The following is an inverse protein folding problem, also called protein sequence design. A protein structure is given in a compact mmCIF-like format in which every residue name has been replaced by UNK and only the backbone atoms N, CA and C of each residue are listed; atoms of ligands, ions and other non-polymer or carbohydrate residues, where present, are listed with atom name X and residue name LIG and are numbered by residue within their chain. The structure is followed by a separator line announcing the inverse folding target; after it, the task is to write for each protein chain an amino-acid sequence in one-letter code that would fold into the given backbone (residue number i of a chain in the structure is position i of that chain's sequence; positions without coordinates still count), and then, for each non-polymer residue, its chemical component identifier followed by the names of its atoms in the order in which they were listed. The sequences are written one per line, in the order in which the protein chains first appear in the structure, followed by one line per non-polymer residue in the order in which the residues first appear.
data_IF_217085262345
#
_entry.id   IF_217085262345
#
_cell.length_a   1.000
_cell.length_b   1.000
_cell.length_c   1.000
_cell.angle_alpha   90.00
_cell.angle_beta   90.00
_cell.angle_gamma   90.00
#
_symmetry.space_group_name_H-M   'P 1'
#
loop_
_entity.id
_entity.type
_entity.pdbx_description
1 polymer ?
#
# COMPACT_ATOMS: atom_id res chain seq x y z
N UNK A 1 -16.89 39.33 5.92
CA UNK A 1 -15.84 39.80 4.99
C UNK A 1 -14.85 38.81 5.07
N UNK A 2 -14.62 38.41 6.04
CA UNK A 2 -13.28 37.63 6.19
C UNK A 2 -13.78 36.36 5.96
N UNK A 3 -14.99 35.91 7.13
CA UNK A 3 -16.18 34.71 7.15
C UNK A 3 -16.09 33.99 5.92
N UNK A 4 -16.63 35.37 5.04
CA UNK A 4 -16.91 34.33 3.54
C UNK A 4 -16.07 33.80 2.62
N UNK A 5 -14.70 34.28 2.57
CA UNK A 5 -13.50 33.68 2.19
C UNK A 5 -12.63 32.65 2.55
N UNK A 6 -13.07 32.69 4.06
CA UNK A 6 -12.19 31.51 4.49
C UNK A 6 -13.15 30.17 3.73
N UNK A 7 -14.54 30.42 4.49
CA UNK A 7 -15.27 29.67 3.62
C UNK A 7 -15.38 29.08 2.35
N UNK A 8 -15.57 30.31 1.78
CA UNK A 8 -15.20 29.84 -0.12
C UNK A 8 -13.83 29.30 -0.48
N UNK A 9 -12.46 28.70 0.84
CA UNK A 9 -11.27 28.40 0.51
C UNK A 9 -11.54 27.01 0.56
N UNK A 10 -11.95 26.64 1.93
CA UNK A 10 -12.78 25.42 2.01
C UNK A 10 -13.54 25.03 1.08
N UNK A 11 -14.81 25.42 0.80
CA UNK A 11 -15.37 25.02 -0.56
C UNK A 11 -14.50 24.42 -1.53
N UNK A 12 -13.92 25.21 -1.94
CA UNK A 12 -12.85 25.00 -3.09
C UNK A 12 -11.55 24.13 -2.93
N UNK A 13 -11.56 23.46 -1.87
CA UNK A 13 -9.89 22.73 -1.58
C UNK A 13 -10.95 21.63 -1.53
N UNK A 14 -12.59 20.74 -0.62
CA UNK A 14 -13.26 19.82 -0.71
C UNK A 14 -13.64 19.10 -2.02
N UNK A 15 -13.96 20.50 -3.16
CA UNK A 15 -14.08 20.00 -4.34
C UNK A 15 -13.28 19.99 -5.18
N UNK A 16 -11.95 20.16 -4.91
CA UNK A 16 -11.11 19.83 -5.86
C UNK A 16 -10.09 18.56 -5.47
N UNK A 17 -10.39 18.02 -4.51
CA UNK A 17 -10.32 17.13 -3.56
C UNK A 17 -10.84 15.81 -4.44
N UNK A 18 -12.56 15.89 -4.44
CA UNK A 18 -13.03 15.29 -5.01
C UNK A 18 -13.35 14.95 -6.67
N UNK A 19 -12.90 16.12 -7.31
CA UNK A 19 -12.60 16.39 -8.66
C UNK A 19 -11.64 15.72 -8.67
N UNK A 20 -10.28 15.61 -8.16
CA UNK A 20 -9.40 15.11 -8.18
C UNK A 20 -9.60 13.24 -8.11
N UNK A 21 -9.67 13.13 -7.33
CA UNK A 21 -10.36 11.64 -7.09
C UNK A 21 -11.07 10.97 -8.11
N UNK A 22 -11.78 11.63 -8.70
CA UNK A 22 -12.84 11.14 -9.50
C UNK A 22 -12.02 11.52 -11.23
N UNK A 23 -11.16 12.34 -10.82
CA UNK A 23 -10.56 12.82 -12.41
C UNK A 23 -9.33 11.60 -12.20
N UNK A 24 -8.64 10.87 -11.05
CA UNK A 24 -7.73 9.66 -11.13
C UNK A 24 -8.75 8.68 -11.61
N UNK A 25 -9.96 8.74 -11.30
CA UNK A 25 -10.68 6.84 -11.38
C UNK A 25 -10.91 7.31 -12.85
N UNK A 26 -11.56 8.52 -13.66
CA UNK A 26 -11.26 8.81 -15.07
C UNK A 26 -10.30 8.39 -15.58
N UNK A 27 -9.10 8.87 -15.04
CA UNK A 27 -7.74 8.79 -15.76
C UNK A 27 -7.28 7.13 -15.80
N UNK A 28 -7.44 6.45 -14.60
CA UNK A 28 -7.31 4.76 -14.14
C UNK A 28 -8.19 4.12 -15.26
N UNK A 29 -9.78 4.27 -15.00
CA UNK A 29 -10.40 4.02 -16.27
C UNK A 29 -10.03 4.05 -17.91
N UNK A 30 -9.19 5.48 -18.25
CA UNK A 30 -9.34 5.59 -19.50
C UNK A 30 -7.46 5.00 -19.62
N UNK A 31 -6.50 4.81 -18.81
CA UNK A 31 -5.84 3.68 -18.85
C UNK A 31 -6.29 2.32 -19.17
N UNK A 32 -6.85 1.72 -18.72
CA UNK A 32 -7.68 0.38 -18.76
C UNK A 32 -8.42 0.66 -20.34
N UNK A 33 -8.87 1.46 -20.69
CA UNK A 33 -9.70 1.77 -22.13
C UNK A 33 -8.49 1.50 -23.28
N UNK A 34 -7.59 2.89 -22.37
CA UNK A 34 -6.60 2.78 -23.77
C UNK A 34 -5.34 1.98 -24.03
N UNK A 35 -5.10 0.91 -22.92
CA UNK A 35 -4.35 -0.33 -22.63
C UNK A 35 -4.81 -1.37 -23.69
N UNK A 36 -6.26 -1.10 -24.16
CA UNK A 36 -7.02 -2.19 -25.93
C UNK A 36 -6.88 -1.74 -27.34
N UNK A 37 -6.21 -0.47 -27.19
CA UNK A 37 -6.16 0.27 -28.31
C UNK A 37 -4.81 0.92 -29.59
N UNK A 38 -3.38 0.58 -28.68
CA UNK A 38 -3.06 1.81 -29.62
C UNK A 38 -1.20 0.98 -29.36
N UNK A 39 -0.56 1.32 -30.31
CA UNK A 39 1.12 0.82 -30.40
C UNK A 39 1.49 1.97 -31.44
N UNK A 40 2.34 2.83 -30.81
CA UNK A 40 3.26 3.74 -31.44
C UNK A 40 4.82 4.08 -30.62
N UNK A 41 5.64 3.96 -30.81
CA UNK A 41 7.75 4.35 -30.44
C UNK A 41 7.86 5.08 -29.49
N UNK A 42 8.69 4.94 -28.80
CA UNK A 42 10.02 5.21 -28.30
C UNK A 42 9.92 5.16 -26.81
N UNK A 43 11.76 5.43 -26.18
CA UNK A 43 12.15 6.01 -25.31
C UNK A 43 12.47 5.15 -23.99
N UNK A 44 13.54 5.36 -23.76
CA UNK A 44 14.35 5.04 -22.69
C UNK A 44 13.67 5.18 -20.74
N UNK A 45 13.19 4.46 -19.75
CA UNK A 45 13.03 4.69 -18.19
C UNK A 45 12.95 3.40 -18.04
N UNK A 46 13.48 3.48 -16.86
CA UNK A 46 13.73 2.13 -14.96
C UNK A 46 12.79 2.37 -14.38
N UNK A 47 12.59 1.17 -13.95
CA UNK A 47 11.78 1.28 -12.65
C UNK A 47 11.77 -0.12 -12.17
N UNK A 48 11.53 -0.50 -10.91
CA UNK A 48 12.08 -2.17 -9.77
C UNK A 48 10.51 -1.92 -9.56
N UNK A 49 10.08 -3.67 -8.69
CA UNK A 49 9.07 -4.26 -7.86
C UNK A 49 8.95 -5.32 -9.22
N UNK A 50 8.60 -6.64 -8.68
CA UNK A 50 8.18 -7.59 -9.60
C UNK A 50 6.78 -7.08 -10.06
N UNK A 51 6.72 -6.48 -10.92
CA UNK A 51 6.10 -5.48 -11.66
C UNK A 51 5.96 -6.05 -13.44
N UNK A 52 5.12 -7.16 -14.09
CA UNK A 52 6.03 -7.49 -15.18
C UNK A 52 4.95 -6.63 -16.19
N UNK A 53 5.74 -6.10 -16.50
CA UNK A 53 6.12 -4.92 -17.63
C UNK A 53 5.33 -5.44 -18.94
N UNK A 54 4.06 -5.12 -18.90
CA UNK A 54 4.05 -4.94 -20.59
C UNK A 54 4.38 -3.91 -21.14
N UNK A 55 5.19 -3.50 -22.01
CA UNK A 55 5.69 -1.99 -22.64
C UNK A 55 4.58 -2.88 -23.72
N UNK A 56 4.63 -1.19 -24.47
CA UNK A 56 4.32 -1.30 -25.68
C UNK A 56 5.23 -1.80 -26.80
N UNK A 57 6.15 -2.93 -26.91
CA UNK A 57 6.87 -3.52 -27.37
C UNK A 57 7.06 -4.97 -26.59
N UNK A 58 7.31 -5.99 -27.33
CA UNK A 58 7.51 -7.27 -26.68
C UNK A 58 9.06 -7.53 -25.75
N UNK A 59 8.86 -6.85 -23.92
CA UNK A 59 9.90 -7.08 -23.95
C UNK A 59 9.32 -7.50 -22.17
N UNK A 60 10.09 -8.11 -21.52
CA UNK A 60 9.45 -8.40 -19.98
C UNK A 60 10.94 -7.84 -19.41
N UNK A 61 11.01 -6.94 -18.06
CA UNK A 61 11.68 -6.36 -17.43
C UNK A 61 11.35 -6.66 -15.82
N UNK A 62 12.22 -7.82 -15.66
CA UNK A 62 12.10 -8.06 -14.03
C UNK A 62 13.12 -7.23 -13.43
N UNK A 63 12.52 -6.85 -12.24
CA UNK A 63 13.79 -6.14 -11.42
C UNK A 63 13.20 -6.31 -9.94
N UNK A 64 14.74 -7.05 -9.32
CA UNK A 64 14.63 -6.98 -7.91
C UNK A 64 15.38 -5.92 -7.51
N UNK A 65 14.64 -5.49 -6.23
CA UNK A 65 15.31 -4.45 -5.83
C UNK A 65 16.47 -4.03 -5.02
N UNK A 66 17.13 -3.76 -5.65
CA UNK A 66 18.52 -3.17 -4.48
C UNK A 66 18.65 -2.28 -3.95
N UNK A 67 18.67 -2.64 -2.54
CA UNK A 67 19.09 -1.78 -1.19
C UNK A 67 20.13 -1.97 -0.90
N UNK A 68 21.44 -1.37 -0.42
CA UNK A 68 22.61 -1.39 0.32
C UNK A 68 22.40 -1.09 1.87
N UNK A 69 22.48 -2.58 2.57
CA UNK A 69 23.58 -1.98 4.14
C UNK A 69 23.32 -3.88 4.94
N UNK A 70 24.14 -4.12 4.81
CA UNK A 70 25.01 -5.02 6.46
C UNK A 70 24.26 -6.06 6.62
N UNK A 71 24.50 -7.22 5.96
CA UNK A 71 24.74 -8.35 7.00
C UNK A 71 23.01 -8.98 7.67
N UNK A 72 22.85 -10.33 7.11
CA UNK A 72 22.23 -10.84 7.73
C UNK A 72 21.86 -12.27 6.53
N UNK A 73 22.89 -13.41 6.48
CA UNK A 73 22.57 -14.47 6.04
C UNK A 73 21.07 -15.56 6.22
N UNK A 74 20.39 -15.29 4.94
CA UNK A 74 19.10 -16.07 5.26
C UNK A 74 18.67 -16.54 4.15
N UNK A 75 18.50 -17.80 4.24
CA UNK A 75 18.63 -19.21 3.04
C UNK A 75 17.15 -18.32 2.42
N UNK A 76 16.82 -18.07 1.38
CA UNK A 76 15.49 -17.66 0.81
C UNK A 76 14.91 -18.47 -0.09
N UNK A 77 14.20 -19.55 0.05
CA UNK A 77 12.61 -19.77 -1.01
C UNK A 77 12.08 -18.86 -1.57
N UNK A 78 11.60 -19.01 -2.48
CA UNK A 78 10.08 -18.66 -2.71
C UNK A 78 9.45 -19.04 -1.77
N UNK A 79 9.05 -18.09 -1.07
CA UNK A 79 7.47 -18.54 0.08
C UNK A 79 6.24 -19.02 -0.86
N UNK A 80 6.06 -19.94 -0.08
CA UNK A 80 4.90 -20.85 -0.83
C UNK A 80 3.68 -20.15 -0.15
N UNK A 81 2.08 -20.00 -0.34
CA UNK A 81 1.17 -19.23 0.39
C UNK A 81 0.91 -20.00 1.58
N UNK A 82 1.45 -21.08 2.09
CA UNK A 82 1.39 -21.91 3.27
C UNK A 82 2.48 -21.50 4.16
N UNK A 83 3.67 -20.43 4.11
CA UNK A 83 5.11 -20.39 4.74
C UNK A 83 4.37 -18.93 5.25
N UNK A 84 4.70 -19.09 6.42
CA UNK A 84 4.71 -17.85 7.53
C UNK A 84 6.27 -17.85 7.12
N UNK A 85 6.58 -16.40 7.47
CA UNK A 85 7.81 -15.70 7.85
C UNK A 85 8.39 -16.17 9.23
N UNK A 86 9.83 -16.65 9.35
CA UNK A 86 10.15 -16.70 10.65
C UNK A 86 10.05 -15.98 12.04
N UNK A 87 9.59 -16.44 12.93
CA UNK A 87 9.94 -14.96 13.61
C UNK A 87 10.91 -14.26 14.26
N UNK A 88 12.36 -15.29 13.91
CA UNK A 88 13.70 -14.52 14.01
C UNK A 88 13.99 -13.35 13.41
N UNK A 89 12.75 -13.82 12.06
CA UNK A 89 13.06 -12.37 11.17
C UNK A 89 12.70 -11.15 11.41
N UNK A 90 13.46 -10.37 11.18
CA UNK A 90 13.66 -8.57 10.99
C UNK A 90 12.73 -8.56 10.29
N UNK A 91 11.86 -7.81 10.16
CA UNK A 91 10.88 -6.73 9.34
C UNK A 91 11.48 -6.35 7.70
N UNK A 92 12.81 -6.12 8.35
CA UNK A 92 13.84 -5.80 6.75
C UNK A 92 14.44 -6.59 6.39
N UNK A 93 14.18 -8.19 6.75
CA UNK A 93 14.90 -9.49 6.41
C UNK A 93 13.95 -10.23 5.66
N UNK A 94 12.50 -9.46 5.92
CA UNK A 94 11.00 -10.38 5.01
C UNK A 94 11.11 -10.16 3.57
N UNK A 95 10.48 -10.89 3.38
CA UNK A 95 10.66 -11.26 2.12
C UNK A 95 9.36 -10.39 1.07
N UNK A 96 9.96 -9.85 0.01
CA UNK A 96 8.97 -9.41 -0.85
C UNK A 96 7.99 -10.77 -1.38
N UNK A 97 6.74 -10.69 -1.39
CA UNK A 97 6.16 -11.28 -2.01
C UNK A 97 4.79 -10.60 -2.88
N UNK A 98 4.53 -11.58 -4.42
CA UNK A 98 3.41 -11.11 -5.28
C UNK A 98 2.30 -11.23 -4.83
N UNK A 99 1.87 -12.35 -4.16
CA UNK A 99 0.27 -12.37 -3.29
C UNK A 99 -0.21 -11.55 -3.00
N UNK A 100 0.97 -10.52 -1.77
CA UNK A 100 0.84 -9.21 -1.38
C UNK A 100 0.59 -8.02 -1.69
N UNK A 101 1.32 -8.11 -3.24
CA UNK A 101 0.91 -7.28 -3.51
C UNK A 101 -0.85 -7.00 -4.54
N UNK A 102 -0.85 -8.24 -4.91
CA UNK A 102 -2.46 -8.58 -5.55
C UNK A 102 -3.20 -8.38 -4.23
N UNK A 103 -3.35 -8.76 -3.28
CA UNK A 103 -3.76 -8.83 -2.31
C UNK A 103 -4.23 -7.10 -0.95
N UNK A 104 -3.27 -6.55 -1.44
CA UNK A 104 -2.88 -5.44 -1.12
C UNK A 104 -4.11 -4.11 -2.06
N UNK A 105 -3.80 -4.58 -3.19
CA UNK A 105 -4.93 -4.25 -4.48
C UNK A 105 -6.43 -4.13 -4.28
N UNK A 106 -6.44 -5.24 -3.60
CA UNK A 106 -7.93 -5.52 -3.78
C UNK A 106 -9.01 -5.27 -1.89
N UNK A 107 -7.45 -5.31 -1.10
CA UNK A 107 -8.25 -4.79 0.26
C UNK A 107 -8.22 -2.99 0.14
N UNK A 108 -7.48 -2.33 -0.57
CA UNK A 108 -7.60 -0.91 -0.43
C UNK A 108 -8.79 -0.60 -1.29
N UNK A 109 -9.56 -1.36 -2.24
CA UNK A 109 -10.28 -0.93 -3.25
C UNK A 109 -11.46 -1.18 -1.92
N UNK A 110 -11.48 -2.56 -1.13
CA UNK A 110 -12.66 -3.13 -0.42
C UNK A 110 -13.24 -1.98 0.45
N UNK A 111 -11.66 -1.51 1.22
CA UNK A 111 -11.57 -0.36 2.56
C UNK A 111 -12.06 1.19 1.86
N UNK A 112 -12.18 1.48 -0.14
CA UNK A 112 -12.41 2.37 -0.66
C UNK A 112 -11.22 3.27 -0.31
N UNK A 113 -9.98 2.95 -0.31
CA UNK A 113 -9.07 3.76 -0.14
C UNK A 113 -8.53 4.04 -1.62
N UNK A 114 -8.72 3.23 -2.49
CA UNK A 114 -8.14 3.63 -3.93
C UNK A 114 -6.81 4.19 -4.18
N UNK A 115 -5.72 3.82 -3.55
CA UNK A 115 -4.27 4.57 -3.42
C UNK A 115 -3.21 3.02 -3.78
N UNK A 116 -3.98 2.27 -4.07
CA UNK A 116 -2.78 1.62 -4.71
C UNK A 116 -3.19 0.76 -6.31
N UNK A 117 -1.78 1.04 -7.21
CA UNK A 117 -2.36 1.00 -8.62
C UNK A 117 -2.81 -0.62 -8.60
N UNK A 118 -3.94 -0.61 -9.91
CA UNK A 118 -4.15 -2.29 -10.18
C UNK A 118 -2.76 -3.28 -10.46
N UNK A 119 -3.14 -4.33 -9.37
CA UNK A 119 -2.16 -5.17 -9.60
C UNK A 119 -3.19 -6.64 -9.93
N UNK A 120 -2.38 -7.05 -10.65
CA UNK A 120 -2.48 -8.75 -10.93
C UNK A 120 -1.90 -9.99 -11.17
N UNK A 121 -1.97 -10.67 -10.87
CA UNK A 121 -1.29 -12.14 -10.92
C UNK A 121 -1.34 -12.86 -12.22
N UNK A 122 -0.04 -13.21 -12.85
CA UNK A 122 0.20 -13.78 -13.99
C UNK A 122 1.00 -15.19 -13.43
N UNK A 123 0.94 -16.27 -14.42
CA UNK A 123 1.70 -17.28 -14.76
C UNK A 123 2.82 -16.54 -15.79
N UNK A 124 3.90 -16.98 -16.05
CA UNK A 124 5.03 -16.46 -17.15
C UNK A 124 6.01 -17.45 -17.19
N UNK A 125 5.89 -17.90 -18.24
CA UNK A 125 6.89 -18.61 -19.22
C UNK A 125 8.30 -17.81 -19.08
N UNK A 126 9.64 -18.32 -18.08
CA UNK A 126 10.45 -17.87 -17.94
C UNK A 126 11.57 -17.86 -19.15
N UNK A 127 11.34 -18.48 -19.91
CA UNK A 127 12.37 -18.42 -21.27
C UNK A 127 11.57 -18.05 -22.39
N UNK A 128 10.81 -17.64 -22.43
CA UNK A 128 10.09 -17.08 -23.80
C UNK A 128 9.61 -15.79 -23.27
N UNK A 129 9.07 -15.20 -22.54
CA UNK A 129 8.58 -14.01 -21.56
C UNK A 129 9.22 -13.51 -20.91
N UNK A 130 10.97 -14.21 -20.20
CA UNK A 130 11.77 -13.03 -19.93
C UNK A 130 13.31 -13.51 -20.73
N UNK A 131 13.87 -14.35 -20.63
CA UNK A 131 15.26 -14.68 -21.31
C UNK A 131 15.40 -14.57 -22.68
N UNK A 132 14.27 -14.86 -22.83
CA UNK A 132 14.68 -14.57 -24.58
C UNK A 132 14.38 -13.07 -25.69
N UNK A 133 13.93 -12.19 -24.33
CA UNK A 133 13.08 -10.84 -24.66
C UNK A 133 13.87 -10.29 -24.27
N UNK A 134 14.52 -10.22 -23.16
CA UNK A 134 15.86 -8.94 -22.05
C UNK A 134 16.77 -9.20 -23.30
N UNK A 135 16.71 -7.45 -23.03
CA UNK A 135 18.45 -7.05 -23.63
C UNK A 135 19.37 -6.38 -22.64
N UNK A 136 18.82 -6.80 -21.20
CA UNK A 136 19.84 -6.71 -20.28
C UNK A 136 20.89 -8.37 -20.22
N UNK A 137 22.01 -7.71 -20.07
CA UNK A 137 23.11 -8.60 -20.36
C UNK A 137 23.28 -8.83 -19.05
N UNK A 138 23.34 -8.29 -18.09
CA UNK A 138 22.93 -8.74 -16.46
C UNK A 138 22.44 -9.31 -16.34
N UNK A 139 20.82 -9.16 -16.19
CA UNK A 139 19.82 -10.26 -15.72
C UNK A 139 20.04 -11.83 -16.70
N UNK A 140 20.23 -11.66 -18.22
CA UNK A 140 20.44 -12.30 -19.09
C UNK A 140 21.40 -13.57 -18.08
N UNK A 141 22.55 -13.36 -18.02
CA UNK A 141 23.97 -14.18 -17.06
C UNK A 141 23.50 -14.91 -16.51
N UNK A 142 22.41 -14.53 -15.71
CA UNK A 142 21.94 -15.08 -14.01
C UNK A 142 21.06 -16.20 -14.75
N UNK A 143 20.58 -16.42 -15.91
CA UNK A 143 20.10 -17.46 -16.21
C UNK A 143 21.04 -19.13 -16.20
N UNK A 144 19.86 -20.04 -15.30
CA UNK A 144 21.14 -21.20 -15.34
C UNK A 144 20.05 -22.59 -15.37
N UNK A 145 20.35 -23.61 -15.60
CA UNK A 145 19.48 -25.01 -15.35
C UNK A 145 19.51 -25.56 -14.06
N UNK A 146 18.84 -25.42 -13.20
CA UNK A 146 19.54 -26.19 -12.17
C UNK A 146 19.89 -28.21 -12.01
N UNK A 147 19.60 -28.75 -10.84
CA UNK A 147 20.46 -30.13 -11.44
C UNK A 147 18.72 -30.59 -11.31
N UNK A 148 17.62 -30.03 -10.84
CA UNK A 148 15.96 -30.64 -11.37
C UNK A 148 15.73 -30.58 -12.63
N UNK A 149 16.71 -29.91 -13.70
CA UNK A 149 16.18 -29.67 -14.95
C UNK A 149 15.38 -28.75 -15.19
N UNK A 150 15.06 -27.45 -13.95
CA UNK A 150 14.24 -26.55 -14.11
C UNK A 150 14.86 -25.56 -14.51
N UNK A 151 14.47 -24.49 -15.34
CA UNK A 151 15.30 -22.57 -15.66
C UNK A 151 14.90 -22.05 -14.61
N UNK A 152 16.34 -21.44 -14.09
CA UNK A 152 16.16 -20.65 -12.78
C UNK A 152 16.81 -19.12 -13.58
N UNK A 153 16.85 -18.12 -12.45
CA UNK A 153 17.63 -17.18 -12.64
C UNK A 153 17.33 -16.42 -11.47
N UNK A 154 18.71 -15.58 -11.01
CA UNK A 154 18.66 -14.82 -9.58
C UNK A 154 18.40 -13.42 -9.63
N UNK A 155 18.76 -12.73 -11.40
CA UNK A 155 18.96 -11.33 -11.40
C UNK A 155 20.41 -10.42 -10.50
N UNK A 156 20.53 -9.00 -10.37
CA UNK A 156 21.24 -8.58 -9.97
C UNK A 156 20.28 -7.57 -9.02
N UNK A 157 20.80 -7.61 -7.75
CA UNK A 157 20.01 -7.13 -6.63
C UNK A 157 21.00 -7.47 -5.30
N UNK A 158 20.68 -6.01 -4.55
CA UNK A 158 21.52 -6.16 -2.80
C UNK A 158 21.71 -7.38 -2.14
N UNK A 159 19.86 -7.30 -2.25
CA UNK A 159 19.39 -8.89 -1.37
C UNK A 159 18.74 -9.98 -1.76
N UNK A 160 18.76 -11.12 -1.37
CA UNK A 160 18.57 -12.32 -2.04
C UNK A 160 18.82 -12.66 -3.79
N UNK A 161 19.68 -11.52 -4.36
CA UNK A 161 20.09 -12.15 -5.79
C UNK A 161 21.33 -13.15 -5.69
N UNK A 162 21.48 -14.23 -5.43
CA UNK A 162 22.53 -15.02 -5.87
C UNK A 162 21.93 -16.16 -6.12
N UNK A 163 22.31 -17.25 -6.44
CA UNK A 163 22.31 -18.54 -6.84
C UNK A 163 21.89 -19.39 -5.87
N UNK A 164 21.67 -19.11 -4.34
CA UNK A 164 21.20 -20.19 -3.35
C UNK A 164 19.31 -19.37 -3.10
N UNK A 165 19.63 -18.59 -3.71
CA UNK A 165 18.01 -17.72 -3.70
C UNK A 165 17.64 -17.60 -5.19
N UNK A 166 17.72 -18.75 -5.69
CA UNK A 166 17.79 -18.46 -7.23
C UNK A 166 15.73 -18.70 -7.70
N UNK A 167 15.40 -17.88 -8.30
CA UNK A 167 13.91 -17.79 -8.58
C UNK A 167 14.13 -19.29 -9.83
N UNK A 168 12.98 -20.12 -9.38
CA UNK A 168 13.00 -21.58 -10.71
C UNK A 168 11.57 -21.64 -10.53
N UNK A 169 11.35 -22.19 -12.14
CA UNK A 169 10.51 -22.45 -12.36
C UNK A 169 9.99 -23.99 -12.54
N UNK A 170 8.40 -24.36 -13.07
CA UNK A 170 8.52 -25.78 -13.04
C UNK A 170 8.04 -26.13 -14.27
N UNK A 171 8.75 -26.54 -15.43
CA UNK A 171 10.23 -26.38 -15.36
C UNK A 171 10.42 -25.27 -15.83
N UNK A 172 9.77 -24.43 -16.64
CA UNK A 172 10.10 -22.92 -16.70
C UNK A 172 9.20 -21.88 -16.84
N UNK A 173 8.00 -22.17 -15.99
CA UNK A 173 6.83 -21.37 -15.45
C UNK A 173 7.11 -20.80 -14.19
N UNK A 174 6.54 -19.36 -14.09
CA UNK A 174 7.04 -18.92 -12.73
C UNK A 174 5.87 -17.91 -12.51
N UNK A 175 5.38 -18.01 -10.99
CA UNK A 175 3.96 -16.96 -10.98
C UNK A 175 4.73 -15.92 -10.41
N UNK A 176 3.99 -14.42 -10.70
CA UNK A 176 4.23 -12.71 -10.49
C UNK A 176 3.44 -12.01 -10.33
N UNK A 177 2.93 -10.94 -9.76
CA UNK A 177 2.34 -10.18 -9.56
C UNK A 177 2.58 -9.07 -11.24
N UNK A 178 1.58 -8.09 -11.24
CA UNK A 178 1.42 -7.28 -12.63
C UNK A 178 0.81 -6.45 -11.50
N UNK A 179 1.75 -5.14 -11.35
CA UNK A 179 1.70 -3.84 -11.05
C UNK A 179 1.66 -2.66 -12.41
N UNK A 180 -0.02 -1.65 -12.42
CA UNK A 180 0.18 -1.26 -13.37
C UNK A 180 1.00 -0.09 -13.11
N UNK A 181 1.98 0.44 -14.03
CA UNK A 181 2.91 1.85 -14.06
C UNK A 181 2.16 3.03 -13.49
N UNK A 182 2.32 3.99 -12.75
CA UNK A 182 2.22 4.73 -12.71
C UNK A 182 2.36 5.82 -13.96
N UNK A 183 1.90 7.42 -13.80
CA UNK A 183 2.97 7.68 -15.18
C UNK A 183 3.87 8.13 -14.88
N UNK A 184 5.08 8.07 -16.09
CA UNK A 184 6.27 8.62 -16.14
C UNK A 184 6.56 9.67 -15.25
N UNK A 185 7.77 9.99 -14.31
CA UNK A 185 7.89 10.98 -13.40
C UNK A 185 8.60 11.88 -14.42
N UNK A 186 8.72 12.28 -15.64
CA UNK A 186 8.87 13.41 -16.48
C UNK A 186 7.29 14.01 -16.46
N UNK A 187 6.43 13.40 -16.69
CA UNK A 187 4.68 13.59 -16.87
C UNK A 187 3.70 14.01 -15.54
N UNK A 188 4.51 13.22 -14.49
CA UNK A 188 4.04 13.42 -13.37
C UNK A 188 4.76 12.97 -12.05
N UNK A 189 5.70 14.40 -11.83
CA UNK A 189 6.58 14.21 -10.66
C UNK A 189 5.75 13.57 -9.71
N UNK A 190 6.32 13.12 -8.73
CA UNK A 190 6.16 12.50 -7.11
C UNK A 190 7.45 12.77 -6.22
N UNK A 191 7.06 13.21 -4.96
CA UNK A 191 7.57 13.98 -4.22
C UNK A 191 7.27 12.53 -2.91
N UNK A 192 8.53 11.61 -2.77
CA UNK A 192 8.77 10.65 -1.34
C UNK A 192 9.15 11.26 -0.39
N UNK A 193 8.12 11.00 0.78
CA UNK A 193 8.05 11.74 1.96
C UNK A 193 8.62 10.68 3.07
N UNK A 194 9.28 10.80 4.11
CA UNK A 194 9.88 9.68 5.10
C UNK A 194 8.43 9.83 6.03
N UNK A 195 8.01 8.70 6.35
CA UNK A 195 6.81 8.55 7.15
C UNK A 195 7.38 9.01 8.92
N UNK A 196 7.25 9.45 9.82
CA UNK A 196 7.69 10.19 11.18
C UNK A 196 7.45 9.04 11.66
N UNK A 197 6.77 7.47 11.93
CA UNK A 197 6.68 6.06 12.24
C UNK A 197 7.70 5.63 11.56
N UNK A 198 8.60 5.98 10.99
CA UNK A 198 9.56 4.76 10.27
C UNK A 198 10.26 4.32 11.47
N UNK A 199 11.07 2.92 11.40
CA UNK A 199 11.31 1.96 11.72
C UNK A 199 12.76 2.42 12.13
N UNK A 200 14.00 1.80 13.09
CA UNK A 200 15.01 2.51 13.12
C UNK A 200 15.78 1.40 12.11
N UNK A 201 15.41 0.35 11.07
CA UNK A 201 16.13 -0.52 10.32
C UNK A 201 17.41 -0.93 10.93
N UNK A 202 17.60 -1.05 12.70
CA UNK A 202 18.42 -1.41 13.19
C UNK A 202 18.23 -2.49 14.13
N UNK A 203 19.14 -3.63 14.36
CA UNK A 203 18.40 -4.33 15.26
C UNK A 203 18.49 -4.23 16.87
N UNK A 204 18.80 -3.51 17.34
CA UNK A 204 19.63 -2.81 18.84
C UNK A 204 18.65 -1.44 18.88
N UNK A 205 18.82 -0.69 18.03
CA UNK A 205 18.37 1.06 17.91
C UNK A 205 16.67 0.90 17.66
N UNK A 206 16.17 1.55 18.95
CA UNK A 206 14.83 1.62 18.81
C UNK A 206 14.43 3.23 18.23
N UNK A 207 13.49 2.99 17.65
CA UNK A 207 12.89 4.14 17.13
C UNK A 207 12.50 5.49 17.72
N UNK A 208 12.44 6.57 18.18
CA UNK A 208 11.66 7.92 18.66
C UNK A 208 10.24 7.38 19.15
N UNK A 209 9.42 7.11 18.70
CA UNK A 209 7.75 6.52 18.96
C UNK A 209 7.77 5.42 19.81
N UNK A 210 8.64 4.27 19.25
CA UNK A 210 8.94 3.48 20.23
C UNK A 210 8.75 3.96 22.02
N UNK A 211 10.07 4.50 22.12
CA UNK A 211 10.41 5.53 24.03
C UNK A 211 9.29 6.36 24.07
N UNK A 212 8.80 7.05 23.43
CA UNK A 212 8.31 8.59 23.72
C UNK A 212 6.35 8.17 23.54
N UNK A 213 5.75 7.99 24.46
CA UNK A 213 4.35 7.93 24.41
C UNK A 213 3.82 9.01 23.78
N UNK A 214 3.93 9.78 23.42
CA UNK A 214 3.26 11.60 22.71
C UNK A 214 4.26 11.93 21.86
N UNK A 215 4.80 11.06 21.35
CA UNK A 215 5.23 11.45 19.72
C UNK A 215 4.56 12.03 18.66
N UNK A 216 3.14 11.97 18.84
CA UNK A 216 2.15 12.30 17.87
C UNK A 216 1.97 13.38 18.07
N UNK A 217 2.51 14.00 19.60
CA UNK A 217 2.24 15.61 19.74
C UNK A 217 2.97 16.42 18.94
N UNK A 218 4.38 16.26 18.87
CA UNK A 218 5.21 17.05 18.14
C UNK A 218 4.72 16.22 16.44
N UNK A 219 4.47 15.07 16.08
CA UNK A 219 3.97 15.12 14.93
C UNK A 219 3.10 15.81 14.01
N UNK A 220 1.89 16.72 15.37
CA UNK A 220 1.17 17.06 14.71
C UNK A 220 1.21 19.00 14.81
N UNK A 221 2.80 18.84 15.44
CA UNK A 221 2.96 20.18 15.37
C UNK A 221 3.89 20.67 13.84
N UNK A 222 4.96 19.66 13.62
CA UNK A 222 5.59 19.31 12.18
C UNK A 222 4.88 19.46 11.14
N UNK A 223 5.17 20.24 9.62
CA UNK A 223 5.00 20.12 8.54
C UNK A 223 5.31 19.18 8.21
N UNK A 224 4.73 18.08 6.98
CA UNK A 224 3.36 18.98 6.49
C UNK A 224 1.78 18.35 6.96
N UNK A 225 2.34 17.48 8.39
CA UNK A 225 1.35 16.90 9.28
C UNK A 225 0.89 17.93 10.31
N UNK A 226 0.93 19.23 10.16
CA UNK A 226 0.08 20.10 10.88
C UNK A 226 -0.80 20.35 10.78
N UNK A 227 -1.22 20.73 9.41
CA UNK A 227 -2.50 21.24 8.48
C UNK A 227 -2.64 20.01 7.68
N UNK A 228 -4.20 20.41 7.22
CA UNK A 228 -4.52 19.69 5.87
C UNK A 228 -5.42 18.50 6.54
N UNK A 229 -5.42 17.46 5.72
CA UNK A 229 -5.70 16.10 5.50
C UNK A 229 -4.39 15.17 6.01
N UNK A 230 -3.43 15.32 6.10
CA UNK A 230 -2.33 14.75 5.61
C UNK A 230 -1.89 13.68 7.20
N UNK A 231 -2.47 14.07 7.95
CA UNK A 231 -2.10 12.82 9.75
C UNK A 231 -3.16 12.05 9.48
N UNK A 232 -4.70 12.24 8.51
CA UNK A 232 -5.39 11.09 9.01
C UNK A 232 -5.43 10.21 7.40
N UNK A 233 -4.25 10.97 6.40
CA UNK A 233 -4.19 10.00 5.27
C UNK A 233 -3.01 8.56 5.74
N UNK A 234 -2.19 9.48 6.63
CA UNK A 234 -1.50 8.55 7.33
C UNK A 234 -2.11 7.26 7.97
N UNK A 235 -3.50 7.92 9.19
CA UNK A 235 -4.00 7.07 9.62
C UNK A 235 -4.47 5.94 8.79
N UNK A 236 -5.08 6.06 8.00
CA UNK A 236 -5.82 5.12 6.74
C UNK A 236 -4.52 4.39 6.48
N UNK A 237 -3.20 4.75 6.35
CA UNK A 237 -2.12 4.14 5.43
C UNK A 237 -1.97 2.97 6.85
N UNK A 238 -1.93 3.69 8.03
CA UNK A 238 -1.53 2.42 9.59
C UNK A 238 -2.42 1.78 9.21
N UNK A 239 -3.89 2.26 9.33
CA UNK A 239 -4.69 0.99 9.62
C UNK A 239 -4.98 -0.21 8.58
N UNK A 240 -4.65 0.33 6.75
CA UNK A 240 -4.42 -0.79 5.98
C UNK A 240 -2.55 -1.53 5.97
N UNK A 241 -1.84 -1.03 6.83
CA UNK A 241 -0.63 -1.67 6.73
C UNK A 241 -1.04 -2.85 7.93
N UNK A 242 -1.60 -2.71 8.54
CA UNK A 242 -1.52 -2.98 9.92
C UNK A 242 -2.65 -4.52 9.85
N UNK A 243 -3.67 -4.07 8.73
CA UNK A 243 -4.81 -5.32 8.32
C UNK A 243 -4.27 -6.21 7.46
N UNK A 244 -2.91 -6.39 6.72
CA UNK A 244 -2.28 -7.04 6.03
C UNK A 244 -0.94 -7.46 6.61
N UNK A 245 -0.54 -6.66 8.08
CA UNK A 245 0.65 -7.07 8.73
C UNK A 245 2.03 -6.13 8.33
N UNK A 246 2.04 -5.19 7.24
CA UNK A 246 3.20 -5.02 6.62
C UNK A 246 3.70 -3.19 7.43
N UNK A 247 4.92 -3.71 8.05
CA UNK A 247 6.27 -3.58 9.51
C UNK A 247 6.98 -2.48 8.31
N UNK A 248 7.12 -2.29 6.87
CA UNK A 248 8.25 -1.95 6.13
C UNK A 248 8.25 -0.69 5.30
N UNK A 249 6.60 0.13 5.97
CA UNK A 249 6.07 1.54 5.45
C UNK A 249 7.11 2.70 6.08
N UNK A 250 8.64 2.64 5.65
CA UNK A 250 9.11 3.69 6.12
C UNK A 250 9.17 5.46 5.14
N UNK A 251 7.97 5.57 3.81
CA UNK A 251 8.31 5.97 2.92
C UNK A 251 7.02 6.38 2.35
N UNK A 252 6.78 7.19 2.12
CA UNK A 252 5.48 7.11 1.05
C UNK A 252 5.40 8.27 0.23
N UNK A 253 5.00 8.07 -0.57
CA UNK A 253 4.71 8.98 -2.06
C UNK A 253 3.60 9.96 -2.37
N UNK A 254 3.44 10.94 -2.83
CA UNK A 254 2.67 11.89 -3.29
C UNK A 254 2.21 12.70 -4.76
N UNK A 255 2.09 13.01 -5.63
CA UNK A 255 2.13 13.96 -6.84
C UNK A 255 2.04 15.33 -6.74
N UNK A 256 3.19 15.64 -6.98
CA UNK A 256 3.92 16.32 -6.89
C UNK A 256 2.97 17.55 -6.89
N UNK A 257 2.07 17.59 -8.11
CA UNK A 257 1.11 18.88 -8.63
C UNK A 257 0.08 18.81 -8.03
N UNK A 258 -0.33 18.32 -6.81
CA UNK A 258 -1.55 18.57 -5.77
C UNK A 258 -0.93 18.93 -4.99
N UNK A 259 0.38 18.91 -4.28
CA UNK A 259 0.53 19.57 -3.40
C UNK A 259 0.60 18.80 -2.13
N UNK A 260 0.10 19.70 -1.14
CA UNK A 260 -0.02 18.82 0.75
C UNK A 260 -1.60 18.41 0.89
N UNK A 261 -2.16 18.59 0.36
CA UNK A 261 -3.72 18.61 -0.13
C UNK A 261 -4.04 17.25 -0.90
N UNK A 262 -3.65 16.11 -1.13
CA UNK A 262 -3.60 15.06 -2.02
C UNK A 262 -3.30 13.83 -0.92
N UNK A 263 -4.04 12.97 -1.51
CA UNK A 263 -3.78 11.27 -1.22
C UNK A 263 -2.22 11.20 -1.22
N UNK A 264 -2.65 9.73 0.09
CA UNK A 264 -0.77 9.34 -0.37
C UNK A 264 -0.74 8.15 -1.11
N UNK A 265 -0.08 8.32 -1.84
CA UNK A 265 0.19 6.52 -2.62
C UNK A 265 0.42 4.94 -1.84
N UNK A 266 -0.13 4.10 -1.74
CA UNK A 266 0.28 3.35 -1.36
C UNK A 266 0.73 1.86 -2.31
N UNK A 267 2.26 2.42 -2.24
CA UNK A 267 3.23 1.49 -3.02
C UNK A 267 4.08 0.47 -2.61
N UNK A 268 4.80 -0.42 -2.78
CA UNK A 268 5.42 -1.46 -2.17
C UNK A 268 5.32 -2.07 -0.83
N UNK A 269 4.16 -3.23 -1.49
CA UNK A 269 3.32 -3.83 -0.53
C UNK A 269 3.69 -5.14 -0.29
N UNK A 270 4.58 -5.69 -0.73
CA UNK A 270 5.20 -6.75 -0.92
C UNK A 270 5.70 -7.78 0.57
N UNK A 271 5.81 -6.96 1.57
CA UNK A 271 6.00 -7.25 2.92
C UNK A 271 4.76 -7.64 3.81
N UNK A 272 3.39 -7.74 3.14
CA UNK A 272 2.37 -7.99 4.13
C UNK A 272 2.04 -9.11 3.60
N UNK A 273 1.59 -9.81 4.81
CA UNK A 273 0.79 -11.22 4.39
C UNK A 273 1.75 -12.28 4.68
N UNK A 274 2.82 -11.67 5.78
CA UNK A 274 4.20 -12.44 5.61
C UNK A 274 3.59 -13.76 6.95
N UNK A 275 2.67 -13.29 7.84
CA UNK A 275 2.18 -13.80 9.02
C UNK A 275 0.72 -13.26 9.32
N UNK A 276 0.08 -14.98 9.38
CA UNK A 276 -1.55 -15.00 9.81
C UNK A 276 -1.55 -15.52 10.97
N UNK A 277 -0.84 -15.77 11.87
CA UNK A 277 -0.97 -16.39 13.38
C UNK A 277 -0.52 -14.87 14.44
N UNK A 278 0.00 -13.98 13.68
CA UNK A 278 0.32 -13.30 14.27
C UNK A 278 -0.06 -11.98 13.80
N UNK A 279 -0.07 -11.01 15.23
CA UNK A 279 -0.77 -10.12 14.51
C UNK A 279 0.54 -8.93 15.17
N UNK A 280 0.76 -8.23 14.53
CA UNK A 280 2.14 -6.70 14.68
C UNK A 280 1.58 -5.36 15.11
N UNK A 281 1.08 -5.40 16.59
CA UNK A 281 0.27 -4.14 17.02
C UNK A 281 1.29 -3.21 16.85
N UNK A 282 2.57 -3.27 16.86
CA UNK A 282 3.56 -2.11 16.61
C UNK A 282 3.03 -1.10 15.32
N UNK A 283 2.89 -1.53 14.66
CA UNK A 283 2.27 -0.88 12.93
C UNK A 283 0.92 0.04 13.52
N UNK A 284 0.05 -0.46 14.55
CA UNK A 284 -1.40 0.49 14.71
C UNK A 284 -0.54 1.80 16.02
N UNK A 285 0.83 1.74 16.44
CA UNK A 285 0.99 2.59 17.04
C UNK A 285 0.67 4.25 16.36
N UNK A 286 0.65 4.72 15.29
CA UNK A 286 0.28 6.15 15.22
C UNK A 286 -0.97 6.16 15.21
N UNK A 287 -2.28 5.57 15.25
CA UNK A 287 -3.32 5.31 15.82
C UNK A 287 -3.37 5.75 17.10
N UNK A 288 -3.01 4.83 17.98
CA UNK A 288 -2.84 5.19 19.19
C UNK A 288 -2.15 6.38 19.94
N UNK A 289 -1.29 6.58 18.99
CA UNK A 289 -1.17 7.74 19.97
C UNK A 289 -1.57 8.99 19.45
N UNK A 290 -1.75 9.35 18.31
CA UNK A 290 -2.53 10.27 17.61
C UNK A 290 -3.98 10.16 17.98
N UNK A 291 -4.59 9.38 18.08
CA UNK A 291 -6.02 8.97 18.40
C UNK A 291 -6.94 9.80 17.39
N UNK A 292 -6.71 10.01 15.87
CA UNK A 292 -7.57 10.20 15.28
C UNK A 292 -7.49 9.44 14.12
N UNK A 293 -8.95 9.55 13.19
CA UNK A 293 -9.45 8.47 12.49
C UNK A 293 -10.35 9.68 11.29
N UNK A 294 -10.17 9.26 9.83
CA UNK A 294 -11.93 9.97 9.55
C UNK A 294 -13.33 9.32 9.32
N UNK A 295 -14.43 9.82 9.96
CA UNK A 295 -15.26 9.34 9.62
C UNK A 295 -15.62 8.18 8.86
N UNK A 296 -15.68 8.77 7.59
CA UNK A 296 -15.66 7.43 6.08
C UNK A 296 -14.95 5.93 6.16
N UNK A 297 -13.67 6.36 6.78
CA UNK A 297 -13.02 5.19 7.27
C UNK A 297 -13.56 4.12 8.45
N UNK A 298 -13.97 5.11 9.77
CA UNK A 298 -14.10 4.91 10.75
C UNK A 298 -15.76 3.95 10.44
N UNK A 299 -16.91 4.16 9.89
CA UNK A 299 -17.59 3.68 9.46
C UNK A 299 -17.37 2.21 8.46
N UNK A 300 -16.96 2.72 7.39
CA UNK A 300 -16.39 1.84 6.43
C UNK A 300 -15.91 0.31 7.16
N UNK A 301 -15.21 0.51 8.35
CA UNK A 301 -14.39 -0.62 9.48
C UNK A 301 -15.57 -1.12 10.10
N UNK A 302 -16.43 -0.63 10.61
CA UNK A 302 -17.65 -0.89 11.20
C UNK A 302 -18.35 -1.76 10.57
N UNK A 303 -18.73 -1.31 9.18
CA UNK A 303 -19.29 -1.86 8.35
C UNK A 303 -19.03 -3.47 7.93
N UNK A 304 -17.35 -3.34 7.67
CA UNK A 304 -17.00 -4.30 7.32
C UNK A 304 -16.57 -5.45 8.53
N UNK A 305 -16.86 -5.07 9.71
CA UNK A 305 -16.70 -6.43 10.99
C UNK A 305 -18.28 -6.55 11.07
N UNK A 306 -19.60 -6.50 10.50
CA UNK A 306 -20.75 -7.15 10.04
C UNK A 306 -20.39 -8.09 9.65
N UNK A 307 -21.55 -9.35 9.87
CA UNK A 307 -21.68 -11.10 9.16
C UNK A 307 -21.80 -10.71 8.01
N UNK A 308 -22.82 -9.97 7.35
CA UNK A 308 -23.25 -9.47 6.14
C UNK A 308 -22.12 -8.65 5.49
N UNK A 309 -21.20 -8.26 5.54
CA UNK A 309 -20.07 -7.50 4.84
C UNK A 309 -19.20 -7.60 5.75
N UNK A 310 -18.12 -9.26 5.95
CA UNK A 310 -17.12 -9.63 6.64
C UNK A 310 -16.09 -9.40 6.02
N UNK A 311 -14.99 -8.75 6.33
CA UNK A 311 -14.16 -8.50 5.21
C UNK A 311 -13.43 -9.58 4.68
N UNK A 312 -13.15 -10.62 5.29
CA UNK A 312 -13.20 -11.76 5.00
C UNK A 312 -13.26 -12.95 4.17
N UNK A 313 -14.68 -12.50 4.07
CA UNK A 313 -15.39 -13.07 2.35
C UNK A 313 -15.75 -12.34 1.27
N UNK A 314 -16.01 -10.56 1.55
CA UNK A 314 -15.39 -10.03 0.62
C UNK A 314 -14.06 -9.85 -0.34
N UNK A 315 -13.12 -10.10 0.34
CA UNK A 315 -11.43 -10.04 0.36
C UNK A 315 -11.56 -11.87 -0.59
N UNK A 316 -12.12 -12.99 0.29
CA UNK A 316 -12.23 -14.31 -0.78
C UNK A 316 -12.52 -13.77 -1.99
N UNK A 317 -13.98 -13.31 -2.40
CA UNK A 317 -15.00 -13.14 -3.32
C UNK A 317 -13.57 -12.58 -3.84
N UNK A 318 -13.63 -10.97 -4.09
CA UNK A 318 -12.80 -10.27 -4.71
C UNK A 318 -11.65 -10.91 -5.16
N UNK A 319 -10.55 -11.42 -4.71
CA UNK A 319 -9.30 -12.00 -5.04
C UNK A 319 -9.85 -13.66 -6.30
N UNK A 320 -11.15 -14.20 -6.16
CA UNK A 320 -11.55 -14.94 -6.95
C UNK A 320 -11.70 -15.03 -8.31
N UNK A 321 -11.32 -13.72 -8.84
CA UNK A 321 -11.12 -13.32 -10.67
C UNK A 321 -9.57 -13.21 -10.63
N UNK A 322 -8.68 -13.15 -9.93
CA UNK A 322 -7.23 -13.41 -10.20
C UNK A 322 -6.34 -14.89 -10.71
N UNK A 323 -6.22 -14.66 -11.58
CA UNK A 323 -5.40 -15.88 -12.45
C UNK A 323 -4.53 -16.90 -11.21
N UNK A 324 -4.25 -16.42 -10.56
CA UNK A 324 -3.04 -17.00 -9.51
C UNK A 324 -3.85 -17.67 -8.25
N UNK A 325 -5.23 -17.32 -8.28
CA UNK A 325 -6.30 -18.31 -7.19
C UNK A 325 -5.82 -19.65 -7.18
N UNK A 326 -5.84 -20.02 -5.35
CA UNK A 326 -6.24 -19.05 -4.42
C UNK A 326 -5.17 -17.87 -4.19
N UNK A 327 -5.22 -16.36 -3.96
CA UNK A 327 -4.29 -15.52 -3.51
C UNK A 327 -3.68 -15.82 -2.24
N UNK A 328 -4.91 -15.58 -1.26
CA UNK A 328 -4.34 -15.61 0.38
C UNK A 328 -5.41 -17.21 0.22
N UNK A 329 -4.32 -17.65 1.55
CA UNK A 329 -5.06 -18.85 2.15
C UNK A 329 -5.76 -18.34 3.35
N UNK A 330 -7.01 -19.06 4.11
CA UNK A 330 -8.20 -18.94 4.78
C UNK A 330 -7.28 -18.67 6.13
N UNK A 331 -6.37 -18.76 6.78
CA UNK A 331 -5.61 -17.99 7.70
C UNK A 331 -5.30 -16.98 7.46
N UNK A 332 -5.41 -16.43 6.13
CA UNK A 332 -4.38 -14.85 6.07
C UNK A 332 -5.81 -14.19 6.37
N UNK A 333 -6.94 -14.58 5.04
CA UNK A 333 -8.67 -14.20 5.77
C UNK A 333 -9.22 -14.19 6.70
N UNK A 334 -8.84 -15.29 7.96
CA UNK A 334 -9.63 -15.03 9.26
C UNK A 334 -8.45 -14.21 10.07
N UNK A 335 -7.00 -13.61 9.88
CA UNK A 335 -6.57 -12.96 10.38
C UNK A 335 -6.76 -11.48 10.38
N UNK A 336 -7.33 -11.10 8.83
CA UNK A 336 -8.06 -9.99 8.67
C UNK A 336 -9.47 -9.26 9.51
N UNK A 337 -10.06 -10.60 9.55
CA UNK A 337 -11.34 -10.43 10.39
C UNK A 337 -10.77 -9.76 12.03
N UNK A 338 -10.24 -10.60 12.54
CA UNK A 338 -9.33 -10.23 13.65
C UNK A 338 -8.42 -9.24 13.57
N UNK A 339 -7.90 -8.90 12.75
CA UNK A 339 -7.12 -7.33 13.10
C UNK A 339 -8.25 -6.33 12.91
N UNK A 340 -9.16 -6.55 12.19
CA UNK A 340 -10.26 -5.36 12.01
C UNK A 340 -10.72 -5.16 13.37
N UNK A 341 -11.09 -6.06 13.83
CA UNK A 341 -11.66 -5.95 15.44
C UNK A 341 -10.52 -5.42 16.80
N UNK A 342 -9.35 -5.60 16.02
CA UNK A 342 -8.66 -4.82 17.19
C UNK A 342 -8.12 -3.22 16.56
N UNK A 343 -8.33 -3.33 15.32
CA UNK A 343 -8.37 -1.50 15.01
C UNK A 343 -9.68 -1.01 15.42
N UNK A 344 -10.81 -1.59 15.34
CA UNK A 344 -12.04 -0.95 16.37
C UNK A 344 -11.96 -0.79 17.44
N UNK A 345 -11.47 -1.72 18.07
CA UNK A 345 -10.58 -1.67 19.75
C UNK A 345 -10.32 -0.59 20.21
N UNK A 346 -9.01 -0.22 19.21
CA UNK A 346 -7.96 0.74 19.23
C UNK A 346 -8.81 2.23 19.73
N UNK A 347 -9.29 2.52 18.25
CA UNK A 347 -10.62 3.33 17.43
C UNK A 347 -11.44 3.88 19.07
N UNK A 348 -11.88 2.46 19.45
CA UNK A 348 -12.83 2.74 20.88
C UNK A 348 -12.45 3.08 21.61
N UNK A 349 -11.37 2.78 22.00
CA UNK A 349 -10.37 2.94 23.73
C UNK A 349 -9.97 4.72 23.42
N UNK A 350 -9.43 4.94 22.26
CA UNK A 350 -9.15 6.85 21.62
C UNK A 350 -10.28 7.39 22.37
N UNK A 351 -11.72 7.06 21.67
CA UNK A 351 -12.95 7.85 21.60
C UNK A 351 -13.30 8.02 23.02
N UNK A 352 -13.14 6.70 23.74
CA UNK A 352 -13.57 6.64 24.99
C UNK A 352 -12.74 7.53 26.14
N UNK A 353 -11.30 7.76 25.43
CA UNK A 353 -10.09 9.04 26.56
C UNK A 353 -10.50 9.92 25.94
N UNK A 354 -10.38 10.63 25.24
CA UNK A 354 -10.66 12.16 24.44
C UNK A 354 -12.26 12.67 23.37
N UNK A 355 -13.18 11.66 23.31
CA UNK A 355 -14.04 11.97 23.09
C UNK A 355 -14.32 11.86 21.48
N UNK A 356 -16.01 10.93 20.97
CA UNK A 356 -15.95 11.15 19.92
C UNK A 356 -15.74 12.26 18.79
N UNK A 357 -15.95 13.77 18.55
CA UNK A 357 -15.57 14.37 17.96
C UNK A 357 -13.88 14.94 17.99
N UNK A 358 -13.53 14.48 18.67
CA UNK A 358 -12.02 14.83 18.87
C UNK A 358 -10.94 13.83 18.03
N UNK A 359 -11.90 12.46 17.88
CA UNK A 359 -11.18 11.37 17.65
C UNK A 359 -11.44 11.29 16.20
N UNK A 360 -12.93 11.33 15.72
CA UNK A 360 -13.41 10.89 14.31
C UNK A 360 -14.02 12.39 13.70
N UNK A 361 -13.11 12.62 12.90
CA UNK A 361 -13.18 13.66 11.75
C UNK A 361 -13.86 13.86 11.19
N UNK A 362 -14.87 14.52 10.76
CA UNK A 362 -15.96 13.87 9.32
C UNK A 362 -15.45 14.97 8.30
N UNK A 363 -15.59 14.58 7.30
CA UNK A 363 -15.15 14.46 5.72
C UNK A 363 -16.08 13.84 5.42
N UNK A 364 -17.30 13.42 5.65
CA UNK A 364 -18.53 13.18 5.17
C UNK A 364 -19.54 14.14 4.37
N UNK A 365 -19.48 15.16 5.58
CA UNK A 365 -20.15 16.26 5.53
C UNK A 365 -19.69 17.59 4.39
N UNK A 366 -19.64 17.32 2.90
CA UNK A 366 -19.88 18.19 2.10
C UNK A 366 -21.20 18.76 2.19
N UNK A 367 -21.18 19.93 2.66
CA UNK A 367 -22.42 21.08 2.83
C UNK A 367 -23.78 20.56 3.29
N UNK A 368 -23.77 20.73 4.38
CA UNK A 368 -25.30 20.94 5.15
C UNK A 368 -25.05 21.93 6.49
N UNK A 369 -25.23 23.14 6.06
CA UNK A 369 -25.78 23.68 7.06
C UNK A 369 -25.32 24.88 7.71
N UNK A 370 -25.45 26.28 6.77
CA UNK A 370 -25.48 27.28 7.30
C UNK A 370 -26.83 27.90 7.82
N UNK A 371 -27.60 27.20 8.09
CA UNK A 371 -29.35 27.26 8.48
C UNK A 371 -29.64 26.55 9.92
N UNK A 372 -28.31 27.10 11.08
CA UNK A 372 -29.11 26.40 12.15
C UNK A 372 -28.63 27.70 13.52
N UNK A 373 -28.61 28.69 13.37
CA UNK A 373 -28.63 29.78 14.43
C UNK A 373 -29.16 30.95 13.95
N UNK A 374 -30.63 30.89 13.92
CA UNK A 374 -30.88 32.85 14.28
C UNK A 374 -32.23 32.77 14.57
N UNK A 375 -32.71 32.02 15.84
CA UNK A 375 -33.89 32.35 16.53
C UNK A 375 -34.03 32.79 17.67
N UNK A 376 -34.04 34.45 17.51
CA UNK A 376 -33.63 34.85 18.64
C UNK A 376 -34.00 36.30 18.84
N UNK A 377 -34.65 37.50 19.88
CA UNK A 377 -36.28 37.39 20.26
C UNK A 377 -36.72 38.43 19.40
N UNK A 378 -38.27 38.25 18.91
CA UNK A 378 -39.40 39.65 18.61
C UNK A 378 -39.17 40.71 20.05
N UNK A 379 -38.67 41.46 19.50
CA UNK A 379 -39.06 43.05 20.46
C UNK A 379 -39.76 43.51 19.51
N UNK A 380 -41.01 44.11 20.96
CA UNK A 380 -42.05 44.93 20.65
C UNK A 380 -43.06 45.36 19.50
#
# INVERSE_FOLDING_TARGET
GTEDFERNKQRKASRGNREKEAEFAKIVSILFILLQRAGVETGEAAVQIITLSCLPEKYLLLSMKERREDGVQGKAKWQTREQETPPDFFYFSDFERHNAEIAAFHLDKILDFRRVPPVAGRLLNMTKEIRDVTRDKKLWRTFFISPANNVCFYGECSYYCSTEHALCGKPDQIEGSLAAFLPDLALAKRKTWRNPWRRSYHKRKKAEWEVDPDYCEEVKQTPPYDSGTRLLDVMDMTIFDFLMGNMDRHHYETFEKFGNETFIIHLDNGRGFGKHSHDEMSILVPLMQCCRVRKSTHIRLQLLAKEEYKLSTLMAESLTRDRLTPILIQPHLDAMDRRLRLVLNAVSDCIGKEGYSFVVEDDLLGDQGSERYHIGPRRR
#
